data_IF_680052027937
#
_entry.id   IF_680052027937
#
_cell.length_a   1.000
_cell.length_b   1.000
_cell.length_c   1.000
_cell.angle_alpha   90.00
_cell.angle_beta   90.00
_cell.angle_gamma   90.00
#
_symmetry.space_group_name_H-M   'P 1'
#
loop_
_entity.id
_entity.type
_entity.pdbx_description
1 polymer ?
#
# COMPACT_ATOMS: atom_id res chain seq x y z
N UNK A 1 -30.63 -3.04 18.77
CA UNK A 1 -30.96 -3.39 17.49
C UNK A 1 -30.34 -1.67 16.63
N UNK A 2 -31.10 -0.66 17.25
CA UNK A 2 -31.27 0.68 17.09
C UNK A 2 -29.31 1.22 16.96
N UNK A 3 -28.62 0.37 17.93
CA UNK A 3 -27.31 1.38 18.60
C UNK A 3 -26.20 0.37 16.71
N UNK A 4 -26.41 -0.35 16.90
CA UNK A 4 -25.89 -1.11 15.79
C UNK A 4 -26.30 -0.60 14.39
N UNK A 5 -27.44 -0.42 13.89
CA UNK A 5 -27.74 0.28 12.78
C UNK A 5 -27.27 2.16 12.69
N UNK A 6 -27.03 2.53 13.95
CA UNK A 6 -26.36 3.90 13.97
C UNK A 6 -24.97 3.63 13.48
N UNK A 7 -24.44 2.57 14.04
CA UNK A 7 -22.92 2.64 13.80
C UNK A 7 -22.75 2.35 12.35
N UNK A 8 -23.47 1.68 11.90
CA UNK A 8 -23.70 0.54 10.02
C UNK A 8 -23.85 2.21 9.15
N UNK A 9 -24.49 2.61 9.77
CA UNK A 9 -24.87 4.58 9.38
C UNK A 9 -23.56 5.21 9.19
N UNK A 10 -22.78 5.30 10.21
CA UNK A 10 -21.78 6.49 10.31
C UNK A 10 -20.51 5.99 9.63
N UNK A 11 -20.65 4.60 10.07
CA UNK A 11 -19.47 3.73 9.01
C UNK A 11 -19.59 3.91 7.39
N UNK A 12 -20.96 3.94 7.12
CA UNK A 12 -21.32 3.77 5.25
C UNK A 12 -20.59 5.47 5.05
N UNK A 13 -20.89 6.53 6.14
CA UNK A 13 -20.78 7.76 6.04
C UNK A 13 -19.46 7.83 5.85
N UNK A 14 -18.48 7.37 6.77
CA UNK A 14 -17.27 7.35 7.05
C UNK A 14 -16.19 6.97 5.56
N UNK A 15 -16.63 5.66 4.84
CA UNK A 15 -16.14 5.07 3.82
C UNK A 15 -16.42 5.71 2.74
N UNK A 16 -17.44 6.52 2.51
CA UNK A 16 -18.01 7.64 1.22
C UNK A 16 -16.64 8.56 1.64
N UNK A 17 -17.05 9.70 3.08
CA UNK A 17 -16.12 10.49 2.73
C UNK A 17 -14.49 10.22 2.53
N UNK A 18 -14.08 8.99 3.04
CA UNK A 18 -12.71 8.69 2.87
C UNK A 18 -12.41 8.07 1.58
N UNK A 19 -13.18 7.65 0.79
CA UNK A 19 -12.94 7.00 -0.41
C UNK A 19 -12.26 8.29 -1.17
N UNK A 20 -12.33 9.28 -1.49
CA UNK A 20 -11.66 10.30 -1.71
C UNK A 20 -10.20 10.19 -1.58
N UNK A 21 -9.73 9.94 -0.23
CA UNK A 21 -8.62 9.93 0.50
C UNK A 21 -8.18 8.52 0.02
N UNK A 22 -8.47 7.37 -0.10
CA UNK A 22 -8.24 6.06 -0.42
C UNK A 22 -7.76 6.39 -1.74
N UNK A 23 -8.66 6.95 -2.65
CA UNK A 23 -7.92 6.79 -4.11
C UNK A 23 -6.99 7.77 -4.23
N UNK A 24 -7.05 8.90 -3.43
CA UNK A 24 -5.86 9.76 -3.71
C UNK A 24 -4.32 9.02 -3.33
N UNK A 25 -4.53 8.00 -2.25
CA UNK A 25 -3.58 7.27 -1.61
C UNK A 25 -3.13 5.97 -2.52
N UNK A 26 -3.77 5.85 -3.45
CA UNK A 26 -3.51 4.44 -4.26
C UNK A 26 -2.56 5.03 -5.58
N UNK A 27 -3.29 6.34 -6.18
CA UNK A 27 -2.41 7.30 -6.92
C UNK A 27 -0.91 7.46 -5.98
N UNK A 28 -1.14 8.22 -5.28
CA UNK A 28 -0.09 8.63 -4.76
C UNK A 28 1.45 6.96 -4.73
N UNK A 29 0.81 6.06 -4.42
CA UNK A 29 1.18 4.48 -4.69
C UNK A 29 1.56 4.26 -5.63
N UNK A 30 1.04 4.65 -6.94
CA UNK A 30 1.41 4.04 -7.89
C UNK A 30 2.32 5.01 -8.81
N UNK A 31 1.99 6.92 -7.81
CA UNK A 31 2.92 7.31 -8.49
C UNK A 31 4.25 7.29 -7.85
N UNK A 32 4.85 6.70 -6.93
CA UNK A 32 6.15 6.32 -6.15
C UNK A 32 6.30 4.87 -6.89
N UNK A 33 5.35 4.05 -7.57
CA UNK A 33 5.66 2.79 -7.71
C UNK A 33 6.93 3.11 -9.48
N UNK A 34 6.06 4.09 -9.79
CA UNK A 34 6.41 4.53 -11.69
C UNK A 34 7.56 5.18 -11.28
N UNK A 35 7.59 6.02 -10.37
CA UNK A 35 8.93 6.86 -10.02
C UNK A 35 10.64 6.07 -9.30
N UNK A 36 9.89 5.16 -8.72
CA UNK A 36 11.36 4.21 -8.25
C UNK A 36 11.55 3.25 -9.62
N UNK A 37 10.48 2.80 -9.88
CA UNK A 37 10.12 1.93 -11.31
C UNK A 37 11.41 2.52 -12.84
N UNK A 38 11.36 3.86 -12.34
CA UNK A 38 12.30 4.54 -13.60
C UNK A 38 13.61 4.89 -12.88
N UNK A 39 13.66 4.81 -12.14
CA UNK A 39 15.25 4.83 -11.08
C UNK A 39 16.07 3.55 -11.21
N UNK A 40 15.40 2.72 -10.82
CA UNK A 40 15.75 1.15 -11.17
C UNK A 40 16.11 0.91 -12.89
N UNK A 41 15.90 1.51 -13.37
CA UNK A 41 15.71 1.22 -15.02
C UNK A 41 17.02 0.51 -15.83
N UNK A 42 17.71 1.62 -15.01
CA UNK A 42 19.16 1.77 -15.40
C UNK A 42 20.46 0.54 -14.82
N UNK A 43 19.40 0.14 -13.37
CA UNK A 43 20.46 -0.70 -12.82
C UNK A 43 19.76 -1.95 -13.08
N UNK A 44 18.44 -2.52 -13.30
CA UNK A 44 18.20 -3.90 -13.88
C UNK A 44 18.35 -3.72 -15.34
N UNK A 45 19.11 -4.53 -15.77
CA UNK A 45 19.44 -4.39 -17.40
C UNK A 45 18.83 -4.81 -18.28
N UNK A 46 18.38 -3.94 -19.43
CA UNK A 46 17.29 -4.27 -20.19
C UNK A 46 16.66 -5.80 -21.03
N UNK A 47 17.74 -6.85 -19.83
CA UNK A 47 17.03 -8.33 -19.97
C UNK A 47 15.81 -9.04 -19.87
N UNK A 48 15.22 -9.24 -20.57
CA UNK A 48 13.76 -9.74 -20.09
C UNK A 48 13.81 -10.59 -18.62
N UNK A 49 15.06 -11.48 -18.03
CA UNK A 49 14.72 -11.85 -16.96
C UNK A 49 14.75 -10.95 -15.56
N UNK A 50 15.67 -9.93 -16.27
CA UNK A 50 16.33 -8.41 -15.07
C UNK A 50 14.68 -7.47 -14.73
N UNK A 51 13.92 -7.34 -16.01
CA UNK A 51 12.83 -7.11 -15.79
C UNK A 51 11.42 -7.64 -15.26
N UNK A 52 11.80 -8.81 -14.99
CA UNK A 52 11.11 -9.49 -14.04
C UNK A 52 11.25 -9.62 -12.62
N UNK A 53 12.14 -9.60 -12.41
CA UNK A 53 13.26 -9.78 -11.06
C UNK A 53 12.40 -8.17 -10.70
N UNK A 54 12.99 -7.53 -11.24
CA UNK A 54 12.65 -5.79 -10.70
C UNK A 54 11.88 -5.42 -10.41
N UNK A 55 10.38 -5.93 -11.01
CA UNK A 55 9.11 -6.24 -11.07
C UNK A 55 8.63 -6.86 -9.50
N UNK A 56 9.22 -8.08 -9.01
CA UNK A 56 8.60 -8.86 -8.19
C UNK A 56 9.29 -8.13 -6.78
N UNK A 57 10.80 -8.01 -7.15
CA UNK A 57 11.35 -6.80 -5.55
C UNK A 57 10.23 -5.69 -5.34
N UNK A 58 10.05 -5.20 -6.69
CA UNK A 58 8.79 -4.06 -6.32
C UNK A 58 7.74 -4.33 -6.01
N UNK A 59 7.29 -5.08 -6.14
CA UNK A 59 5.63 -6.09 -5.80
C UNK A 59 5.95 -5.86 -4.51
N UNK A 60 6.79 -6.88 -3.59
CA UNK A 60 7.35 -6.96 -2.33
C UNK A 60 8.00 -5.82 -1.61
N UNK A 61 8.85 -5.22 -1.96
CA UNK A 61 9.40 -4.13 -1.12
C UNK A 61 8.53 -3.12 -1.10
N UNK A 62 7.85 -2.03 -1.70
CA UNK A 62 7.11 -0.96 -1.65
C UNK A 62 5.88 -0.86 -0.43
N UNK A 63 5.40 -2.37 -0.63
CA UNK A 63 4.74 -2.70 0.88
C UNK A 63 4.78 -2.33 1.85
N UNK A 64 5.89 -3.28 2.35
CA UNK A 64 6.66 -2.84 3.17
C UNK A 64 7.34 -1.72 3.73
N UNK A 65 7.89 -1.01 2.59
CA UNK A 65 7.95 0.34 2.38
C UNK A 65 7.11 1.36 3.04
N UNK A 66 5.99 0.96 2.72
CA UNK A 66 4.39 1.94 3.06
C UNK A 66 4.52 1.94 4.12
N UNK A 67 4.58 0.29 4.35
CA UNK A 67 3.88 -0.56 6.33
C UNK A 67 4.95 0.26 7.00
N UNK A 68 5.91 0.81 6.76
CA UNK A 68 6.88 0.99 7.90
C UNK A 68 6.94 2.04 7.93
N UNK A 69 6.72 3.09 7.15
CA UNK A 69 6.02 4.64 7.43
C UNK A 69 5.32 4.67 9.02
N UNK A 70 4.11 4.09 8.52
CA UNK A 70 3.26 4.41 10.18
C UNK A 70 3.84 3.46 11.32
N UNK A 71 4.46 2.46 10.82
CA UNK A 71 5.06 1.24 12.27
C UNK A 71 6.04 2.30 12.80
N UNK A 72 7.30 3.02 12.08
CA UNK A 72 8.03 3.66 13.15
C UNK A 72 7.52 4.78 13.60
N UNK A 73 6.82 5.67 12.91
CA UNK A 73 6.09 7.19 13.47
C UNK A 73 5.29 6.37 14.98
N UNK A 74 4.20 5.24 14.42
CA UNK A 74 3.95 4.59 16.07
C UNK A 74 5.20 3.98 17.34
N UNK A 75 6.69 3.59 16.57
CA UNK A 75 7.64 3.10 17.35
C UNK A 75 8.06 4.09 18.08
N UNK A 76 8.44 5.33 17.14
CA UNK A 76 9.44 6.58 17.68
C UNK A 76 8.29 7.46 18.68
N UNK A 77 6.72 7.24 18.62
CA UNK A 77 5.68 7.94 19.88
C UNK A 77 5.10 6.87 20.88
N UNK A 78 5.16 5.68 20.85
CA UNK A 78 4.89 4.77 22.06
C UNK A 78 5.98 3.54 22.35
N UNK A 79 6.90 3.83 21.69
CA UNK A 79 7.99 3.12 22.06
C UNK A 79 8.31 1.64 21.75
N UNK A 80 7.20 1.09 21.71
CA UNK A 80 7.06 -0.30 20.74
C UNK A 80 6.43 -0.80 19.76
N UNK A 81 7.20 -1.75 19.56
CA UNK A 81 6.50 -2.34 18.12
C UNK A 81 4.99 -2.31 17.80
N UNK A 82 4.97 -1.83 16.56
CA UNK A 82 3.16 -1.91 15.83
C UNK A 82 2.66 -3.36 16.08
N UNK A 83 1.71 -3.63 16.65
CA UNK A 83 1.19 -4.81 16.86
C UNK A 83 0.45 -5.60 15.51
N UNK A 84 0.14 -4.57 14.32
CA UNK A 84 -0.38 -4.93 13.21
C UNK A 84 0.07 -4.73 12.15
N UNK A 85 1.47 -4.86 12.26
CA UNK A 85 2.29 -4.07 11.04
C UNK A 85 2.61 -5.02 9.99
N UNK A 86 2.53 -6.84 9.90
CA UNK A 86 2.69 -7.46 8.71
C UNK A 86 0.97 -7.93 8.23
N UNK A 87 0.18 -7.47 9.23
CA UNK A 87 -1.26 -7.64 8.35
C UNK A 87 -1.60 -6.14 7.28
N UNK A 88 -0.95 -5.15 8.02
CA UNK A 88 -1.29 -4.12 6.88
C UNK A 88 -0.35 -3.51 6.11
N UNK A 89 1.16 -4.42 5.75
CA UNK A 89 1.78 -4.71 5.06
C UNK A 89 1.50 -5.82 3.68
N UNK A 90 0.51 -6.59 4.24
CA UNK A 90 -0.10 -7.92 3.28
C UNK A 90 -1.40 -7.38 2.39
N UNK A 91 -1.89 -6.50 3.37
CA UNK A 91 -3.38 -5.91 2.82
C UNK A 91 -2.89 -5.06 1.75
N UNK A 92 -2.07 -3.87 1.98
CA UNK A 92 -1.24 -3.32 1.01
C UNK A 92 -0.53 -4.25 0.07
N UNK A 93 0.19 -5.00 0.31
CA UNK A 93 0.47 -5.95 -0.86
C UNK A 93 -0.90 -6.51 -1.85
N UNK A 94 -1.63 -6.81 -1.15
CA UNK A 94 -2.29 -7.54 -1.90
C UNK A 94 -3.40 -6.56 -2.58
N UNK A 95 -3.74 -5.42 -2.42
CA UNK A 95 -4.29 -3.96 -3.17
C UNK A 95 -3.26 -3.59 -4.74
N UNK A 96 -1.83 -3.84 -4.16
CA UNK A 96 -1.07 -3.33 -5.36
C UNK A 96 -0.75 -4.49 -6.30
N UNK A 97 -0.84 -5.99 -5.87
CA UNK A 97 -1.15 -6.99 -6.63
C UNK A 97 -2.30 -7.14 -7.78
N UNK A 98 -3.90 -7.27 -6.78
CA UNK A 98 -4.95 -6.79 -7.70
C UNK A 98 -5.28 -5.59 -8.39
N UNK A 99 -4.21 -4.27 -8.16
CA UNK A 99 -4.26 -3.49 -8.82
C UNK A 99 -3.61 -3.66 -10.22
N UNK A 100 -2.12 -4.43 -10.39
CA UNK A 100 -1.50 -4.94 -11.18
C UNK A 100 -1.54 -5.89 -12.47
N UNK A 101 -2.59 -6.30 -11.35
CA UNK A 101 -2.64 -7.66 -12.47
C UNK A 101 -4.53 -7.40 -12.91
N UNK A 102 -5.19 -6.91 -12.56
CA UNK A 102 -6.66 -7.03 -13.00
C UNK A 102 -6.94 -5.18 -13.81
N UNK A 103 -5.98 -3.96 -13.64
CA UNK A 103 -6.09 -3.02 -14.37
C UNK A 103 -5.40 -2.90 -15.25
N UNK A 104 -4.85 -4.76 -16.03
CA UNK A 104 -3.88 -4.63 -17.31
C UNK A 104 -4.69 -4.02 -18.68
#
# INVERSE_FOLDING_TARGET
MLRQTLIYLVLSILVVVFARFAHMLIVYIDMLYAFVNVKLTPIFSHSGLGLAIRKIILLVFIPVLIAAIPALAYRLVKGSDMPYFIELTWCLWLVIVLSNILIR
#
